data_IF_257520363572
#
_entry.id   IF_257520363572
#
_cell.length_a   1.000
_cell.length_b   1.000
_cell.length_c   1.000
_cell.angle_alpha   90.00
_cell.angle_beta   90.00
_cell.angle_gamma   90.00
#
_symmetry.space_group_name_H-M   'P 1'
#
loop_
_entity.id
_entity.type
_entity.pdbx_description
1 polymer ?
#
# COMPACT_ATOMS: atom_id res chain seq x y z
N UNK A 1 44.00 29.69 18.39
CA UNK A 1 43.38 28.44 17.01
C UNK A 1 44.53 27.70 17.09
N UNK A 2 45.81 27.89 16.72
CA UNK A 2 47.00 26.84 16.20
C UNK A 2 47.29 25.89 17.01
N UNK A 3 46.68 26.17 18.71
CA UNK A 3 47.11 25.06 19.67
C UNK A 3 46.05 24.65 20.10
N UNK A 4 44.95 24.48 19.58
CA UNK A 4 44.01 23.35 19.84
C UNK A 4 43.79 22.84 18.14
N UNK A 5 44.08 23.58 17.36
CA UNK A 5 44.42 22.01 16.12
C UNK A 5 45.67 21.50 16.14
N UNK A 6 46.86 21.71 16.67
CA UNK A 6 47.73 20.72 17.15
C UNK A 6 47.37 19.80 17.85
N UNK A 7 46.58 19.86 18.67
CA UNK A 7 45.99 18.74 19.87
C UNK A 7 44.88 17.99 19.37
N UNK A 8 44.27 18.61 18.72
CA UNK A 8 42.86 17.36 17.95
C UNK A 8 43.78 16.84 16.72
N UNK A 9 45.20 17.14 16.17
CA UNK A 9 46.02 16.55 14.90
C UNK A 9 46.62 15.53 15.79
N UNK A 10 47.29 15.52 17.19
CA UNK A 10 47.89 14.55 17.84
C UNK A 10 47.17 13.45 18.39
N UNK A 11 46.00 13.72 18.45
CA UNK A 11 44.65 13.23 19.59
C UNK A 11 43.88 12.20 18.31
N UNK A 12 44.28 12.53 17.55
CA UNK A 12 43.72 11.90 15.88
C UNK A 12 44.66 10.91 15.93
N UNK A 13 46.07 11.25 15.62
CA UNK A 13 47.10 10.02 15.48
C UNK A 13 46.94 9.25 16.09
N UNK A 14 47.14 9.17 17.86
CA UNK A 14 46.83 8.36 18.43
C UNK A 14 45.80 7.65 18.40
N UNK A 15 44.71 8.43 18.55
CA UNK A 15 43.33 7.15 18.03
C UNK A 15 43.67 6.10 17.03
N UNK A 16 43.89 6.33 15.74
CA UNK A 16 43.93 5.91 14.77
C UNK A 16 45.56 4.90 15.15
N UNK A 17 46.23 4.84 15.90
CA UNK A 17 47.46 4.15 16.51
C UNK A 17 46.87 2.69 17.13
N UNK A 18 45.45 2.65 17.78
CA UNK A 18 45.51 2.05 18.86
C UNK A 18 44.44 1.36 17.94
N UNK A 19 44.59 -0.20 17.41
CA UNK A 19 43.37 -1.17 16.82
C UNK A 19 42.10 -0.98 17.51
N UNK A 20 42.10 -0.88 18.82
CA UNK A 20 41.06 -0.94 19.44
C UNK A 20 39.95 0.22 19.45
N UNK A 21 40.88 1.70 19.79
CA UNK A 21 40.12 2.76 19.47
C UNK A 21 39.09 2.77 17.92
N UNK A 22 40.10 2.46 16.82
CA UNK A 22 39.55 2.38 15.79
C UNK A 22 38.56 1.37 15.90
N UNK A 23 38.91 0.51 15.89
CA UNK A 23 37.44 -0.71 15.80
C UNK A 23 35.87 -0.63 16.46
N UNK A 24 36.07 0.78 17.98
CA UNK A 24 35.16 0.81 18.27
C UNK A 24 34.40 2.23 17.63
N UNK A 25 34.91 3.03 16.99
CA UNK A 25 35.17 3.79 16.36
C UNK A 25 34.27 3.57 14.76
N UNK A 26 34.85 2.42 14.28
CA UNK A 26 34.69 1.65 12.58
C UNK A 26 32.97 0.96 13.18
N UNK A 27 32.69 0.62 14.81
CA UNK A 27 31.35 0.10 15.20
C UNK A 27 30.38 0.97 15.56
N UNK A 28 30.76 1.97 15.95
CA UNK A 28 29.63 2.87 16.35
C UNK A 28 29.05 3.93 15.10
N UNK A 29 30.16 4.27 13.92
CA UNK A 29 30.00 4.86 12.90
C UNK A 29 28.69 3.85 11.91
N UNK A 30 29.35 2.15 11.67
CA UNK A 30 28.88 1.70 10.60
C UNK A 30 27.41 1.17 11.58
N UNK A 31 27.48 0.96 12.64
CA UNK A 31 25.95 -0.13 13.12
C UNK A 31 24.53 0.66 13.16
N UNK A 32 24.85 2.12 13.47
CA UNK A 32 23.67 3.17 13.28
C UNK A 32 23.44 3.46 11.65
N UNK A 33 24.77 3.47 10.79
CA UNK A 33 23.89 3.52 9.66
C UNK A 33 23.62 2.38 9.38
N UNK A 34 24.06 0.75 9.55
CA UNK A 34 23.06 -0.28 9.10
C UNK A 34 21.75 -0.34 9.32
N UNK A 35 21.73 -0.13 10.36
CA UNK A 35 20.24 0.13 11.04
C UNK A 35 19.55 1.46 10.21
N UNK A 36 19.81 2.82 9.97
CA UNK A 36 19.16 3.34 9.42
C UNK A 36 18.50 2.68 7.88
N UNK A 37 19.82 2.04 7.24
CA UNK A 37 20.05 1.50 5.74
C UNK A 37 18.79 0.52 5.59
N UNK A 38 18.62 -0.85 6.76
CA UNK A 38 17.90 -1.20 6.59
C UNK A 38 16.43 -0.80 7.27
N UNK A 39 16.27 0.08 7.66
CA UNK A 39 14.93 1.08 8.13
C UNK A 39 14.55 1.71 6.79
N UNK A 40 15.05 2.29 6.04
CA UNK A 40 14.95 2.58 4.72
C UNK A 40 14.52 2.07 4.20
N UNK A 41 15.65 0.71 3.82
CA UNK A 41 14.94 -0.57 2.64
C UNK A 41 13.57 -0.75 2.91
N UNK A 42 13.62 -1.08 4.01
CA UNK A 42 12.20 -2.01 4.66
C UNK A 42 10.99 -1.33 4.21
N UNK A 43 10.96 0.19 4.44
CA UNK A 43 10.16 0.81 4.08
C UNK A 43 9.84 1.68 2.95
N UNK A 44 10.84 1.54 1.74
CA UNK A 44 10.94 1.99 0.61
C UNK A 44 9.98 1.37 -0.27
N UNK A 45 9.53 0.38 0.14
CA UNK A 45 8.56 -0.33 -0.63
C UNK A 45 7.83 -1.23 0.31
N UNK A 46 7.03 -0.56 1.07
CA UNK A 46 5.63 -1.03 1.68
C UNK A 46 4.83 -2.04 1.11
N UNK A 47 5.06 -1.90 -0.25
CA UNK A 47 3.86 -2.64 -0.37
C UNK A 47 4.33 -3.96 -1.58
N UNK A 48 5.70 -3.63 -1.73
CA UNK A 48 6.37 -5.15 -2.33
C UNK A 48 5.91 -6.70 -2.61
N UNK A 49 5.37 -7.08 -0.94
CA UNK A 49 5.28 -8.34 -0.81
C UNK A 49 3.87 -7.94 -0.67
N UNK A 50 2.61 -7.28 -0.75
CA UNK A 50 1.56 -7.09 -0.75
C UNK A 50 0.53 -7.85 -2.12
N UNK A 51 1.30 -8.22 -3.02
CA UNK A 51 0.90 -8.74 -4.35
C UNK A 51 0.41 -10.08 -4.13
N UNK A 52 0.93 -10.49 -3.08
CA UNK A 52 0.41 -12.06 -2.29
C UNK A 52 -1.28 -12.21 -1.66
N UNK A 53 -1.36 -10.54 -1.51
CA UNK A 53 -2.51 -10.23 -0.70
C UNK A 53 -3.71 -10.58 -1.78
N UNK A 54 -4.25 -11.46 -2.15
CA UNK A 54 -5.52 -11.73 -2.91
C UNK A 54 -6.62 -11.21 -2.47
N UNK A 55 -7.57 -9.91 -3.53
CA UNK A 55 -8.57 -9.51 -3.30
C UNK A 55 -9.61 -9.58 -4.50
N UNK A 56 -10.97 -10.09 -4.22
CA UNK A 56 -11.82 -10.21 -5.28
C UNK A 56 -12.27 -8.72 -5.40
N UNK A 57 -12.85 -8.47 -6.62
CA UNK A 57 -13.76 -7.58 -7.09
C UNK A 57 -14.62 -7.86 -8.11
N UNK A 58 -15.95 -8.08 -7.40
CA UNK A 58 -16.69 -8.12 -8.53
C UNK A 58 -17.54 -6.73 -9.16
N UNK A 59 -18.05 -6.48 -10.26
CA UNK A 59 -18.62 -5.23 -10.56
C UNK A 59 -20.02 -5.52 -11.20
N UNK A 60 -20.95 -5.47 -10.69
CA UNK A 60 -22.35 -5.36 -11.52
C UNK A 60 -22.76 -4.28 -11.27
N UNK A 61 -22.31 -3.10 -11.48
CA UNK A 61 -22.69 -1.88 -12.10
C UNK A 61 -23.25 -1.70 -13.69
N UNK A 62 -23.95 -1.84 -13.48
CA UNK A 62 -24.77 -1.52 -15.17
C UNK A 62 -24.81 -0.19 -15.92
N UNK A 63 -23.64 0.49 -15.19
CA UNK A 63 -23.69 2.06 -15.98
C UNK A 63 -24.84 2.86 -15.45
N UNK A 64 -24.54 4.23 -15.58
CA UNK A 64 -26.16 5.30 -16.21
C UNK A 64 -25.83 6.34 -16.97
N UNK A 65 -26.46 6.83 -17.51
CA UNK A 65 -26.84 7.59 -18.76
C UNK A 65 -27.60 8.70 -17.75
N UNK A 66 -27.57 10.21 -18.16
CA UNK A 66 -27.80 10.89 -18.41
C UNK A 66 -28.38 12.26 -19.35
N UNK A 67 -29.31 12.81 -19.45
CA UNK A 67 -29.02 14.10 -20.84
C UNK A 67 -27.70 14.42 -21.29
N UNK A 68 -26.69 14.80 -20.11
CA UNK A 68 -25.59 15.33 -20.41
C UNK A 68 -24.01 14.70 -20.26
N UNK A 69 -24.08 13.02 -19.93
CA UNK A 69 -23.16 12.40 -19.32
C UNK A 69 -23.46 11.04 -19.17
N UNK A 70 -23.13 10.07 -20.17
CA UNK A 70 -23.12 8.63 -19.62
C UNK A 70 -21.78 8.26 -19.04
N UNK A 71 -21.88 7.63 -17.50
CA UNK A 71 -21.43 7.31 -16.83
C UNK A 71 -21.16 5.54 -16.41
N UNK A 72 -20.05 5.16 -16.77
CA UNK A 72 -19.63 3.56 -16.43
C UNK A 72 -18.79 3.40 -15.15
N UNK A 73 -19.04 3.96 -14.07
CA UNK A 73 -17.88 4.16 -13.01
C UNK A 73 -17.58 2.94 -12.35
N UNK A 74 -17.96 1.73 -12.46
CA UNK A 74 -17.76 0.46 -11.93
C UNK A 74 -16.67 -0.27 -12.85
N UNK A 75 -17.35 0.32 -14.29
CA UNK A 75 -15.98 -0.60 -15.20
C UNK A 75 -14.99 0.06 -14.97
N UNK A 76 -14.51 1.74 -14.39
CA UNK A 76 -13.19 2.66 -15.02
C UNK A 76 -12.88 2.34 -13.50
N UNK A 77 -13.59 1.87 -12.60
CA UNK A 77 -12.81 0.85 -11.23
C UNK A 77 -11.58 -0.11 -11.80
N UNK A 78 -12.66 -0.89 -12.34
CA UNK A 78 -12.02 -2.44 -12.84
C UNK A 78 -10.60 -2.15 -13.87
N UNK A 79 -11.06 -1.15 -14.72
CA UNK A 79 -9.49 -0.66 -15.50
C UNK A 79 -8.52 -0.15 -15.01
N UNK A 80 -8.82 0.74 -13.87
CA UNK A 80 -7.42 1.28 -12.83
C UNK A 80 -6.52 0.02 -11.90
N UNK A 81 -8.04 -0.66 -11.58
CA UNK A 81 -7.09 -1.79 -10.48
C UNK A 81 -6.74 -2.76 -11.28
N UNK A 82 -6.91 -3.27 -12.60
CA UNK A 82 -6.26 -4.30 -13.95
C UNK A 82 -5.09 -3.47 -13.59
N UNK A 83 -4.74 -2.15 -13.77
CA UNK A 83 -3.59 -1.73 -13.98
C UNK A 83 -2.52 -1.54 -12.46
N UNK A 84 -3.39 -1.60 -12.05
CA UNK A 84 -2.63 -1.52 -10.01
C UNK A 84 -1.75 -2.95 -9.87
N UNK A 85 -0.70 -3.25 -9.60
CA UNK A 85 0.04 -3.76 -9.27
C UNK A 85 0.49 -4.41 -7.51
N UNK A 86 0.01 -3.36 -6.61
CA UNK A 86 -0.16 -2.95 -5.59
C UNK A 86 -0.60 -4.60 -4.45
N UNK A 87 -1.85 -5.01 -5.34
CA UNK A 87 -2.38 -5.82 -4.35
C UNK A 87 -2.53 -7.15 -5.95
N UNK A 88 -2.84 -8.45 -5.10
CA UNK A 88 -3.36 -8.97 -6.04
C UNK A 88 -5.04 -9.55 -6.67
N UNK A 89 -5.03 -8.70 -7.12
CA UNK A 89 -6.45 -8.06 -7.44
C UNK A 89 -7.21 -9.47 -8.77
N UNK A 90 -7.91 -9.79 -7.91
CA UNK A 90 -9.04 -11.25 -8.72
C UNK A 90 -10.28 -10.32 -9.04
N UNK A 91 -10.83 -10.70 -10.78
CA UNK A 91 -11.91 -10.03 -11.02
C UNK A 91 -12.84 -10.88 -11.49
N UNK A 92 -13.71 -11.52 -10.22
CA UNK A 92 -14.64 -12.74 -10.50
C UNK A 92 -16.01 -12.22 -10.25
N UNK A 93 -16.81 -13.23 -10.54
CA UNK A 93 -17.91 -12.79 -9.75
C UNK A 93 -18.58 -12.33 -8.61
N UNK A 94 -19.94 -11.94 -8.16
CA UNK A 94 -20.05 -11.45 -6.56
C UNK A 94 -20.77 -12.56 -6.17
N UNK A 95 -20.91 -13.59 -6.55
CA UNK A 95 -20.74 -15.19 -6.03
C UNK A 95 -19.56 -15.70 -5.28
N UNK A 96 -18.82 -15.65 -6.13
CA UNK A 96 -17.64 -16.22 -6.57
C UNK A 96 -16.77 -15.44 -5.49
N UNK A 97 -16.95 -13.98 -5.67
CA UNK A 97 -16.41 -13.39 -4.14
C UNK A 97 -16.73 -13.88 -3.10
N UNK A 98 -17.32 -13.51 -2.65
CA UNK A 98 -18.44 -13.59 -0.98
C UNK A 98 -17.74 -15.14 -0.81
N UNK A 99 -18.38 -16.58 -2.01
CA UNK A 99 -17.45 -17.39 -1.25
C UNK A 99 -16.15 -17.39 -1.33
N UNK A 100 -15.48 -17.12 -2.17
CA UNK A 100 -13.65 -17.23 -1.85
C UNK A 100 -12.78 -16.45 -0.26
N UNK A 101 -13.71 -15.31 -0.19
CA UNK A 101 -13.81 -14.66 1.54
C UNK A 101 -14.25 -15.70 2.41
N UNK A 102 -15.35 -16.23 2.34
CA UNK A 102 -15.77 -17.42 3.06
C UNK A 102 -14.64 -18.86 3.37
N UNK A 103 -14.36 -19.34 2.13
CA UNK A 103 -13.56 -20.38 2.32
C UNK A 103 -11.96 -19.70 2.46
N UNK A 104 -11.70 -18.50 2.64
CA UNK A 104 -10.09 -17.96 2.86
C UNK A 104 -9.56 -17.75 1.61
N UNK A 105 -9.99 -18.48 0.03
CA UNK A 105 -9.25 -18.02 -0.77
C UNK A 105 -8.94 -16.62 -1.21
N UNK A 106 -9.88 -15.55 -1.06
CA UNK A 106 -9.29 -14.38 -1.05
C UNK A 106 -9.38 -14.11 0.58
N UNK A 107 -8.39 -12.75 0.29
CA UNK A 107 -8.59 -11.58 1.89
C UNK A 107 -9.66 -11.56 1.96
N UNK A 108 -10.06 -10.48 1.06
CA UNK A 108 -11.04 -9.26 1.28
C UNK A 108 -11.84 -9.51 -0.28
N UNK A 109 -13.06 -9.22 -0.57
CA UNK A 109 -13.94 -8.78 -1.55
C UNK A 109 -14.41 -7.81 -1.08
N UNK A 110 -14.43 -6.65 -2.84
CA UNK A 110 -15.40 -5.04 -2.82
C UNK A 110 -16.45 -5.70 -3.76
N UNK A 111 -17.33 -5.79 -3.78
CA UNK A 111 -18.52 -5.63 -4.90
C UNK A 111 -19.00 -4.37 -4.52
N UNK A 112 -19.24 -4.04 -6.08
CA UNK A 112 -19.45 -3.18 -6.81
C UNK A 112 -21.10 -3.05 -7.02
N UNK A 113 -22.04 -2.48 -6.63
CA UNK A 113 -23.56 -2.75 -6.91
C UNK A 113 -24.28 -2.48 -7.83
N UNK A 114 -25.13 -2.87 -9.02
CA UNK A 114 -25.77 -2.90 -10.15
C UNK A 114 -26.08 -0.93 -10.26
N UNK A 115 -26.17 -0.11 -9.01
CA UNK A 115 -27.09 0.87 -9.14
C UNK A 115 -26.00 2.32 -8.78
N UNK A 116 -24.55 1.57 -8.82
CA UNK A 116 -23.22 2.45 -8.26
C UNK A 116 -23.23 3.98 -9.17
N UNK A 117 -23.25 3.41 -10.54
CA UNK A 117 -23.25 4.62 -11.47
C UNK A 117 -23.94 5.39 -11.57
N UNK A 118 -25.17 4.86 -11.42
CA UNK A 118 -26.98 5.83 -11.20
C UNK A 118 -26.55 6.70 -9.78
N UNK A 119 -25.90 6.39 -8.38
CA UNK A 119 -25.92 6.74 -7.04
C UNK A 119 -25.31 7.57 -7.28
N UNK A 120 -23.94 8.10 -8.14
CA UNK A 120 -23.06 8.91 -8.56
C UNK A 120 -23.33 9.95 -8.99
N UNK A 121 -24.12 9.61 -10.46
CA UNK A 121 -25.14 10.59 -11.11
C UNK A 121 -26.26 11.49 -10.36
N UNK A 122 -26.35 10.73 -9.90
CA UNK A 122 -27.81 11.22 -8.64
C UNK A 122 -27.60 12.66 -7.89
N UNK A 123 -25.91 12.66 -7.56
CA UNK A 123 -24.97 13.42 -6.72
C UNK A 123 -25.11 15.26 -8.01
N UNK A 124 -25.30 14.45 -8.92
CA UNK A 124 -25.00 15.79 -10.03
C UNK A 124 -26.38 16.60 -10.03
N UNK A 125 -27.64 15.88 -9.91
CA UNK A 125 -29.21 16.18 -10.06
C UNK A 125 -30.01 16.43 -8.93
N UNK A 126 -28.84 16.30 -7.83
CA UNK A 126 -29.67 16.99 -6.34
C UNK A 126 -30.40 16.18 -5.95
N UNK A 127 -30.77 14.69 -6.34
CA UNK A 127 -31.33 14.08 -5.54
C UNK A 127 -30.10 12.89 -5.07
N UNK A 128 -29.66 13.56 -3.57
CA UNK A 128 -28.63 12.77 -3.27
C UNK A 128 -28.58 10.77 -3.13
N UNK A 129 -28.40 10.20 -3.68
CA UNK A 129 -28.67 9.18 -3.38
C UNK A 129 -27.29 8.58 -3.18
N UNK A 130 -26.36 8.11 -1.60
CA UNK A 130 -25.05 7.83 -1.21
C UNK A 130 -24.62 6.38 -2.04
N UNK A 131 -23.93 6.58 -2.76
CA UNK A 131 -23.10 5.60 -4.02
C UNK A 131 -22.44 4.45 -2.44
N UNK A 132 -22.62 3.44 -2.49
CA UNK A 132 -22.63 2.29 -1.27
C UNK A 132 -21.37 0.99 -2.16
N UNK A 133 -20.01 0.96 -1.60
CA UNK A 133 -19.79 -0.50 -1.74
C UNK A 133 -19.52 -1.45 -0.77
N UNK A 134 -20.03 -2.66 -1.45
CA UNK A 134 -20.21 -3.68 -0.83
C UNK A 134 -18.45 -4.39 -0.31
N UNK A 135 -18.70 -4.62 1.41
CA UNK A 135 -17.15 -4.75 1.38
C UNK A 135 -16.97 -6.16 2.44
N UNK A 136 -16.02 -7.35 2.02
CA UNK A 136 -16.36 -8.84 2.80
C UNK A 136 -15.08 -8.77 2.93
N UNK A 137 -14.39 -9.09 4.55
CA UNK A 137 -13.53 -9.40 5.20
C UNK A 137 -13.24 -11.19 5.51
N UNK A 138 -11.85 -11.46 5.64
CA UNK A 138 -11.98 -12.88 6.27
C UNK A 138 -11.69 -12.81 7.87
N UNK A 139 -12.51 -12.54 8.28
CA UNK A 139 -12.29 -12.48 9.78
C UNK A 139 -11.58 -13.00 10.24
N UNK A 140 -11.18 -14.53 10.29
CA UNK A 140 -10.14 -15.88 10.37
C UNK A 140 -8.91 -15.58 10.16
N UNK A 141 -8.62 -14.83 9.27
CA UNK A 141 -7.15 -14.08 8.84
C UNK A 141 -6.94 -12.97 9.84
N UNK A 142 -6.86 -12.87 10.50
CA UNK A 142 -6.91 -11.68 11.47
C UNK A 142 -6.89 -11.71 12.95
N UNK A 143 -6.16 -12.91 13.22
CA UNK A 143 -6.41 -13.35 14.83
C UNK A 143 -4.61 -14.09 15.05
#
# INVERSE_FOLDING_TARGET
MKKSFQIFKRDLGRLFRNRAAVLILVGISVLPSLYAWFNIAANMDPYGNTKGIQVAIANEDKGADSEQMSLDAGQNIVDNLKKNDQLGWKFVDAREAKKGVRSGKYYAAIVIPDNFSESLLSILSGDIKQPKLDYYINEKKMQ
#
